data_IF_694499152818
#
_entry.id   IF_694499152818
#
_cell.length_a   1.000
_cell.length_b   1.000
_cell.length_c   1.000
_cell.angle_alpha   90.00
_cell.angle_beta   90.00
_cell.angle_gamma   90.00
#
_symmetry.space_group_name_H-M   'P 1'
#
loop_
_entity.id
_entity.type
_entity.pdbx_description
1 polymer ?
#
# COMPACT_ATOMS: atom_id res chain seq x y z
N UNK A 1 62.37 34.05 -5.08
CA UNK A 1 62.54 32.98 -5.16
C UNK A 1 62.67 32.26 -3.97
N UNK A 2 62.78 32.38 -3.34
CA UNK A 2 62.59 31.72 -1.40
C UNK A 2 61.16 31.49 -0.44
N UNK A 3 60.41 32.38 -0.93
CA UNK A 3 59.13 33.03 -0.34
C UNK A 3 58.27 31.69 -0.89
N UNK A 4 58.23 31.68 -2.32
CA UNK A 4 56.96 31.48 -3.00
C UNK A 4 57.19 29.58 -2.94
N UNK A 5 58.69 29.05 -2.79
CA UNK A 5 58.99 27.44 -2.96
C UNK A 5 58.59 27.04 -1.44
N UNK A 6 58.60 27.97 -0.53
CA UNK A 6 58.26 27.67 1.00
C UNK A 6 56.28 27.39 1.00
N UNK A 7 56.24 28.43 0.43
CA UNK A 7 54.11 28.50 0.39
C UNK A 7 53.94 27.04 -0.54
N UNK A 8 54.52 27.29 -1.53
CA UNK A 8 54.14 25.46 -2.49
C UNK A 8 54.75 24.12 -1.29
N UNK A 9 55.72 24.29 -0.63
CA UNK A 9 55.54 22.63 -0.11
C UNK A 9 54.65 23.12 1.22
N UNK A 10 54.27 24.17 1.63
CA UNK A 10 53.50 24.36 2.75
C UNK A 10 51.78 23.63 2.18
N UNK A 11 51.38 24.00 0.78
CA UNK A 11 50.59 23.84 0.63
C UNK A 11 50.50 22.44 -0.01
N UNK A 12 51.36 21.82 -0.88
CA UNK A 12 51.37 20.34 -0.97
C UNK A 12 51.41 19.49 0.08
N UNK A 13 51.69 19.98 1.32
CA UNK A 13 52.04 19.38 2.92
C UNK A 13 50.21 18.89 3.12
N UNK A 14 49.54 20.56 2.88
CA UNK A 14 48.12 20.33 3.48
C UNK A 14 47.35 19.89 2.39
N UNK A 15 47.70 19.64 1.16
CA UNK A 15 47.32 18.53 0.22
C UNK A 15 47.45 17.45 0.59
N UNK A 16 48.47 17.06 1.33
CA UNK A 16 48.75 15.65 1.44
C UNK A 16 47.82 15.15 2.73
N UNK A 17 47.84 15.60 3.80
CA UNK A 17 47.21 15.89 4.89
C UNK A 17 45.74 15.84 4.72
N UNK A 18 45.12 16.23 3.78
CA UNK A 18 44.16 16.02 3.71
C UNK A 18 43.50 14.79 2.45
N UNK A 19 43.88 14.30 1.86
CA UNK A 19 44.06 13.39 0.92
C UNK A 19 44.08 11.86 1.98
N UNK A 20 45.23 11.91 2.74
CA UNK A 20 45.95 10.61 3.62
C UNK A 20 45.48 10.63 5.19
N UNK A 21 44.54 11.56 5.29
CA UNK A 21 43.72 11.40 6.54
C UNK A 21 43.37 9.78 7.00
N UNK A 22 44.46 9.44 7.83
CA UNK A 22 43.52 7.92 8.67
C UNK A 22 42.45 8.10 9.46
N UNK A 23 41.81 6.76 8.54
CA UNK A 23 40.17 6.48 8.93
C UNK A 23 40.42 5.63 10.54
N UNK A 24 39.23 5.62 10.61
CA UNK A 24 38.41 4.79 11.78
C UNK A 24 38.37 3.40 11.11
N UNK A 25 38.41 2.38 12.34
CA UNK A 25 38.28 1.14 12.19
C UNK A 25 36.80 0.93 11.82
N UNK A 26 36.11 0.27 10.59
CA UNK A 26 34.81 -0.43 10.48
C UNK A 26 34.68 -1.68 10.53
N UNK A 27 35.43 -2.30 11.56
CA UNK A 27 35.33 -3.95 11.97
C UNK A 27 33.55 -3.94 12.11
N UNK A 28 33.73 -4.87 11.96
CA UNK A 28 31.61 -5.71 12.75
C UNK A 28 30.81 -4.91 11.65
N UNK A 29 31.11 -3.73 10.74
CA UNK A 29 30.30 -3.41 9.78
C UNK A 29 29.93 -4.32 8.78
N UNK A 30 28.65 -4.67 7.93
CA UNK A 30 28.23 -5.63 6.91
C UNK A 30 29.11 -4.62 5.57
N UNK A 31 29.95 -5.79 4.70
CA UNK A 31 30.89 -5.71 3.83
C UNK A 31 29.79 -5.41 2.70
N UNK A 32 30.11 -4.55 1.52
CA UNK A 32 29.68 -4.50 0.63
C UNK A 32 30.06 -5.82 -0.26
N UNK A 33 29.09 -6.43 -0.73
CA UNK A 33 29.55 -7.56 -1.87
C UNK A 33 28.19 -8.27 -2.26
N UNK A 34 28.08 -8.40 -3.46
CA UNK A 34 27.30 -8.67 -4.41
C UNK A 34 26.78 -10.01 -4.38
N UNK A 35 25.82 -10.79 -5.52
CA UNK A 35 25.56 -12.41 -5.36
C UNK A 35 27.23 -12.53 -6.38
N UNK A 36 27.25 -13.58 -5.97
CA UNK A 36 28.64 -14.72 -6.96
C UNK A 36 27.88 -15.53 -8.05
N UNK A 37 27.44 -15.46 -9.23
CA UNK A 37 27.15 -15.81 -10.42
C UNK A 37 28.08 -17.41 -10.51
N UNK A 38 29.11 -17.84 -9.99
CA UNK A 38 29.78 -18.50 -10.21
C UNK A 38 29.60 -19.82 -9.02
N UNK A 39 28.42 -19.57 -8.22
CA UNK A 39 27.54 -20.64 -7.68
C UNK A 39 26.23 -20.57 -8.49
N UNK A 40 26.33 -20.40 -9.71
CA UNK A 40 25.22 -20.84 -10.11
C UNK A 40 23.87 -19.64 -10.58
N UNK A 41 22.63 -19.86 -10.58
CA UNK A 41 21.42 -19.04 -10.55
C UNK A 41 20.74 -19.76 -8.92
N UNK A 42 20.97 -18.86 -8.63
CA UNK A 42 19.88 -19.53 -7.13
C UNK A 42 19.37 -17.78 -6.77
N UNK A 43 17.63 -18.15 -6.84
CA UNK A 43 16.95 -16.56 -6.42
C UNK A 43 16.86 -16.51 -4.84
N UNK A 44 16.90 -17.31 -4.34
CA UNK A 44 16.62 -16.87 -3.13
C UNK A 44 17.89 -16.36 -2.36
N UNK A 45 19.44 -16.85 -2.68
CA UNK A 45 20.63 -16.25 -2.33
C UNK A 45 20.47 -14.51 -3.01
N UNK A 46 20.25 -15.10 -4.21
CA UNK A 46 20.42 -13.33 -4.64
C UNK A 46 19.67 -12.42 -4.49
N UNK A 47 18.52 -12.82 -4.12
CA UNK A 47 17.62 -11.84 -2.93
C UNK A 47 17.74 -11.13 -1.65
N UNK A 48 18.40 -12.26 -0.62
CA UNK A 48 19.18 -12.33 -0.15
C UNK A 48 20.39 -11.53 0.08
N UNK A 49 21.30 -11.53 -0.83
CA UNK A 49 22.61 -10.56 -0.92
C UNK A 49 22.12 -8.88 -1.48
N UNK A 50 21.36 -8.73 -1.87
CA UNK A 50 20.83 -7.85 -2.05
C UNK A 50 21.01 -6.30 -1.18
N UNK A 51 20.85 -7.22 0.49
CA UNK A 51 20.99 -6.57 1.50
C UNK A 51 22.34 -5.86 1.76
N UNK A 52 23.10 -6.45 1.08
CA UNK A 52 25.04 -6.29 1.27
C UNK A 52 25.10 -5.58 -0.13
N UNK A 53 24.37 -5.63 -1.03
CA UNK A 53 24.84 -5.08 -2.64
C UNK A 53 24.70 -3.41 -2.87
N UNK A 54 24.14 -2.91 -1.93
CA UNK A 54 24.03 -1.15 -1.56
C UNK A 54 23.20 -0.27 -2.03
N UNK A 55 23.01 0.77 -2.14
CA UNK A 55 21.99 1.80 -2.81
C UNK A 55 20.44 1.52 -2.30
N UNK A 56 20.18 0.87 -3.36
CA UNK A 56 17.89 0.95 -2.98
C UNK A 56 18.55 -0.68 -3.10
N UNK A 57 19.13 -1.62 -3.37
CA UNK A 57 19.04 -2.92 -2.95
C UNK A 57 19.11 -2.89 -1.76
N UNK A 58 19.91 -2.36 -1.19
CA UNK A 58 20.14 -2.67 0.25
C UNK A 58 18.80 -2.01 1.01
N UNK A 59 17.91 -0.99 0.70
CA UNK A 59 16.59 -0.59 1.07
C UNK A 59 15.82 -2.22 0.72
N UNK A 60 15.64 -2.80 -1.07
CA UNK A 60 14.95 -3.60 -0.80
C UNK A 60 15.11 -4.53 0.09
N UNK A 61 16.46 -5.11 0.59
CA UNK A 61 16.75 -6.13 1.04
C UNK A 61 16.69 -5.67 2.68
N UNK A 62 16.49 -5.05 3.16
CA UNK A 62 16.11 -4.60 4.81
C UNK A 62 14.65 -4.45 4.27
N UNK A 63 14.04 -3.81 3.67
CA UNK A 63 12.12 -3.97 3.55
C UNK A 63 11.39 -5.30 3.71
N UNK A 64 12.70 -6.13 2.73
CA UNK A 64 12.20 -8.00 2.75
C UNK A 64 12.30 -8.74 4.55
N UNK A 65 13.47 -7.70 5.19
CA UNK A 65 13.38 -7.87 6.77
C UNK A 65 12.39 -6.99 7.48
N UNK A 66 12.31 -6.02 7.47
CA UNK A 66 11.45 -5.60 7.98
C UNK A 66 9.74 -6.15 8.17
N UNK A 67 9.26 -6.50 6.49
CA UNK A 67 8.04 -7.02 6.53
C UNK A 67 7.97 -8.66 6.99
N UNK A 68 9.13 -9.79 7.60
CA UNK A 68 8.75 -10.95 7.81
C UNK A 68 9.07 -10.70 9.03
N UNK A 69 9.77 -9.44 10.00
CA UNK A 69 9.77 -9.19 11.30
C UNK A 69 8.66 -8.98 11.47
N UNK A 70 7.49 -8.47 10.47
CA UNK A 70 6.03 -7.94 11.34
C UNK A 70 4.76 -9.27 11.10
N UNK A 71 5.26 -10.13 9.83
CA UNK A 71 4.67 -11.07 10.06
C UNK A 71 5.27 -12.10 11.35
N UNK A 72 6.51 -12.01 11.43
CA UNK A 72 6.75 -12.71 12.98
C UNK A 72 6.02 -12.96 14.47
N UNK A 73 6.42 -10.98 14.30
CA UNK A 73 6.16 -10.76 15.44
C UNK A 73 5.11 -11.17 16.39
N UNK A 74 5.23 -11.48 17.74
CA UNK A 74 4.10 -11.77 18.29
C UNK A 74 4.58 -11.00 19.80
N UNK A 75 2.95 -10.66 20.48
CA UNK A 75 3.11 -10.22 21.81
C UNK A 75 3.75 -10.98 22.60
N UNK A 76 3.97 -12.41 23.02
CA UNK A 76 4.84 -13.79 23.14
C UNK A 76 6.18 -12.88 23.46
N UNK A 77 6.74 -12.45 21.91
CA UNK A 77 7.89 -11.81 22.21
C UNK A 77 8.52 -10.40 22.89
N UNK A 78 7.54 -9.80 23.38
CA UNK A 78 7.81 -8.68 24.41
C UNK A 78 7.75 -9.44 26.10
N UNK A 79 8.56 -8.34 26.76
CA UNK A 79 8.45 -8.76 28.06
C UNK A 79 7.20 -8.76 28.43
N UNK A 80 6.18 -9.57 29.73
CA UNK A 80 4.81 -8.78 30.56
C UNK A 80 5.24 -7.90 31.46
N UNK A 81 4.77 -6.71 30.86
CA UNK A 81 4.58 -5.22 31.32
C UNK A 81 3.90 -5.27 32.99
N UNK A 82 4.36 -4.89 34.23
CA UNK A 82 3.70 -4.72 35.40
C UNK A 82 2.33 -4.02 35.43
N UNK A 83 1.08 -4.00 35.88
CA UNK A 83 -0.29 -4.25 35.93
C UNK A 83 -0.75 -4.64 34.33
N UNK A 84 -0.29 -5.40 33.39
CA UNK A 84 -1.17 -6.16 32.43
C UNK A 84 -2.34 -6.99 32.92
N UNK A 85 -3.30 -6.80 32.23
CA UNK A 85 -4.54 -7.46 32.75
C UNK A 85 -3.98 -9.21 32.73
N UNK A 86 -4.86 -10.06 33.53
CA UNK A 86 -4.87 -11.86 33.59
C UNK A 86 -5.11 -12.79 32.16
N UNK A 87 -5.35 -11.59 30.58
CA UNK A 87 -5.51 -11.93 30.14
C UNK A 87 -3.92 -12.00 29.32
N UNK A 88 -3.73 -10.94 28.99
CA UNK A 88 -2.30 -10.34 28.72
C UNK A 88 -1.30 -11.18 29.35
N UNK A 89 -0.72 -11.81 30.59
CA UNK A 89 -0.21 -12.56 31.11
C UNK A 89 -0.75 -13.77 30.52
N UNK A 90 -1.16 -14.28 30.28
CA UNK A 90 -1.66 -16.04 30.05
C UNK A 90 -0.77 -16.01 28.23
N UNK A 91 0.00 -17.08 28.47
CA UNK A 91 0.96 -17.13 27.09
C UNK A 91 0.52 -17.65 25.64
N UNK A 92 -0.55 -18.32 25.95
CA UNK A 92 -1.31 -18.51 24.45
C UNK A 92 -2.46 -17.65 23.71
N UNK A 93 -2.90 -16.65 25.05
CA UNK A 93 -2.81 -15.19 24.34
C UNK A 93 -2.19 -14.57 23.79
N UNK A 94 -0.78 -14.27 24.17
CA UNK A 94 0.38 -13.51 23.90
C UNK A 94 0.94 -14.29 22.75
N UNK A 95 0.87 -15.65 22.43
CA UNK A 95 1.44 -16.16 21.17
C UNK A 95 0.22 -15.95 19.99
N UNK A 96 -1.06 -16.08 20.47
CA UNK A 96 -2.08 -15.72 19.47
C UNK A 96 -1.74 -14.13 18.89
N UNK A 97 -1.67 -13.08 19.35
CA UNK A 97 -1.65 -11.71 19.25
C UNK A 97 -0.38 -11.44 18.14
N UNK A 98 -0.92 -10.70 17.11
CA UNK A 98 -0.07 -10.73 15.80
C UNK A 98 -0.13 -8.63 15.85
N UNK A 99 1.03 -9.21 14.57
CA UNK A 99 1.09 -7.32 14.33
C UNK A 99 -0.28 -7.15 13.24
N UNK A 100 -1.05 -5.99 13.19
CA UNK A 100 -1.72 -5.37 12.31
C UNK A 100 -1.08 -4.72 11.68
N UNK A 101 -1.78 -5.33 10.47
CA UNK A 101 -1.05 -4.99 9.14
C UNK A 101 -1.62 -4.00 8.03
N UNK A 102 -1.17 -2.91 7.71
CA UNK A 102 -2.11 -1.92 6.95
C UNK A 102 -1.39 -2.26 5.62
N UNK A 103 -1.97 -2.33 4.70
CA UNK A 103 -1.91 -2.76 3.25
C UNK A 103 -2.31 -0.93 2.48
N UNK A 104 -0.98 0.03 1.91
CA UNK A 104 -2.09 1.03 0.98
C UNK A 104 -1.06 0.73 -0.51
N UNK A 105 -2.01 0.93 -1.44
CA UNK A 105 -1.77 1.49 -3.11
C UNK A 105 -2.69 2.02 -3.88
N UNK A 106 -1.94 2.80 -4.60
CA UNK A 106 -2.28 3.68 -5.81
C UNK A 106 -3.20 2.46 -6.55
N UNK A 107 -4.04 2.87 -8.03
CA UNK A 107 -5.12 2.61 -8.82
C UNK A 107 -4.48 2.02 -9.67
N UNK A 108 -2.86 2.51 -10.02
CA UNK A 108 -2.14 1.89 -11.31
C UNK A 108 -2.16 0.67 -11.00
N UNK A 109 -1.97 0.62 -10.00
CA UNK A 109 -0.92 -1.09 -9.37
C UNK A 109 -2.05 -2.06 -9.52
N UNK A 110 -3.34 -1.74 -9.76
CA UNK A 110 -4.80 -2.40 -9.78
C UNK A 110 -4.70 -2.82 -11.30
N UNK A 111 -4.67 -1.48 -11.93
CA UNK A 111 -4.63 -1.82 -13.43
C UNK A 111 -3.92 -2.84 -14.26
N UNK A 112 -2.13 -2.88 -13.27
CA UNK A 112 -1.06 -3.85 -13.80
C UNK A 112 -1.37 -5.13 -12.93
N UNK A 113 -0.48 -5.98 -13.21
CA UNK A 113 -0.13 -7.07 -12.59
C UNK A 113 0.08 -7.37 -11.42
N UNK A 114 0.07 -6.21 -10.94
CA UNK A 114 0.22 -6.08 -9.17
C UNK A 114 -1.02 -6.84 -8.28
N UNK A 115 -2.22 -6.51 -8.96
CA UNK A 115 -3.41 -7.00 -8.45
C UNK A 115 -3.29 -8.04 -8.11
N UNK A 116 -2.59 -9.17 -9.14
CA UNK A 116 -2.91 -10.75 -8.58
C UNK A 116 -2.21 -10.91 -7.33
N UNK A 117 -0.75 -10.33 -7.20
CA UNK A 117 -0.08 -10.18 -5.81
C UNK A 117 -0.85 -9.77 -4.55
N UNK A 118 -1.45 -8.73 -5.08
CA UNK A 118 -2.63 -8.07 -4.00
C UNK A 118 -3.74 -8.61 -3.58
N UNK A 119 -4.26 -9.47 -4.42
CA UNK A 119 -5.29 -10.52 -4.32
C UNK A 119 -5.12 -11.97 -3.24
N UNK A 120 -3.62 -11.99 -3.65
CA UNK A 120 -2.94 -13.23 -2.91
C UNK A 120 -2.90 -12.82 -1.29
N UNK A 121 -2.65 -11.36 -0.77
CA UNK A 121 -2.12 -11.02 0.33
C UNK A 121 -3.89 -11.54 0.86
N UNK A 122 -4.78 -10.87 0.35
CA UNK A 122 -6.13 -10.56 1.00
C UNK A 122 -6.67 -12.31 0.93
N UNK A 123 -6.52 -13.21 0.06
CA UNK A 123 -6.82 -14.11 0.11
C UNK A 123 -6.31 -15.08 1.17
N UNK A 124 -4.99 -15.28 1.47
CA UNK A 124 -4.75 -15.42 2.65
C UNK A 124 -4.02 -14.90 4.09
N UNK A 125 -5.50 -14.19 3.82
CA UNK A 125 -5.71 -13.28 5.35
C UNK A 125 -4.19 -12.04 6.16
N UNK A 126 -3.17 -12.27 5.08
CA UNK A 126 -1.76 -11.44 5.07
C UNK A 126 -1.89 -10.19 5.49
N UNK A 127 -2.65 -9.57 5.24
CA UNK A 127 -2.93 -8.19 5.76
C UNK A 127 -4.29 -7.64 6.54
N UNK A 128 -4.64 -7.00 7.16
CA UNK A 128 -5.71 -6.75 8.41
C UNK A 128 -6.82 -5.53 7.48
N UNK A 129 -5.90 -4.23 6.99
CA UNK A 129 -6.78 -3.67 6.50
C UNK A 129 -6.15 -3.10 5.44
N UNK A 130 -6.80 -2.61 4.36
CA UNK A 130 -6.83 -2.04 2.91
C UNK A 130 -7.00 -0.60 2.87
N UNK A 131 -6.33 -0.09 2.05
CA UNK A 131 -6.81 1.30 1.92
C UNK A 131 -6.26 1.97 -0.25
N UNK A 132 -7.04 2.52 -1.09
CA UNK A 132 -6.94 2.62 -1.69
C UNK A 132 -7.54 3.47 -2.23
N UNK A 133 -7.36 4.03 -3.70
CA UNK A 133 -8.32 4.78 -4.61
C UNK A 133 -9.51 4.23 -5.02
N UNK A 134 -10.15 4.98 -5.74
CA UNK A 134 -11.46 4.55 -6.35
C UNK A 134 -11.28 4.12 -7.83
N UNK A 135 -10.19 4.23 -8.53
CA UNK A 135 -9.62 3.40 -9.65
C UNK A 135 -9.10 1.95 -8.85
N UNK A 136 -8.59 1.89 -7.92
CA UNK A 136 -8.09 0.61 -7.27
C UNK A 136 -9.16 -0.28 -6.92
N UNK A 137 -10.25 0.24 -6.42
CA UNK A 137 -11.74 -0.81 -6.23
C UNK A 137 -12.31 -1.00 -7.96
N UNK A 138 -12.66 0.18 -8.59
CA UNK A 138 -13.73 -0.28 -9.82
C UNK A 138 -12.46 -1.26 -10.98
N UNK A 139 -11.06 -0.47 -11.21
CA UNK A 139 -10.41 -1.86 -12.24
C UNK A 139 -10.37 -3.18 -11.07
N UNK A 140 -10.53 -3.25 -10.38
CA UNK A 140 -10.73 -5.07 -9.18
C UNK A 140 -11.61 -5.25 -10.14
N UNK A 141 -12.78 -5.17 -10.36
CA UNK A 141 -14.52 -5.61 -10.29
C UNK A 141 -14.63 -5.44 -11.97
N UNK A 142 -13.83 -4.02 -12.69
CA UNK A 142 -13.78 -4.35 -14.08
C UNK A 142 -13.18 -5.60 -14.90
N UNK A 143 -12.08 -5.90 -13.87
CA UNK A 143 -11.13 -7.21 -14.76
C UNK A 143 -12.06 -8.33 -14.20
N UNK A 144 -13.01 -8.76 -14.30
CA UNK A 144 -13.71 -10.07 -13.65
C UNK A 144 -14.43 -10.15 -14.77
N UNK A 145 -15.04 -8.52 -15.58
CA UNK A 145 -15.80 -8.60 -16.65
C UNK A 145 -15.35 -7.99 -17.94
N UNK A 146 -13.97 -7.95 -17.98
CA UNK A 146 -13.59 -7.86 -19.29
C UNK A 146 -11.50 -7.34 -18.75
N UNK A 147 -11.10 -8.12 -19.66
CA UNK A 147 -9.11 -7.71 -19.58
C UNK A 147 -9.22 -6.34 -19.96
N UNK A 148 -7.88 -5.91 -19.47
CA UNK A 148 -6.90 -4.78 -19.77
C UNK A 148 -6.13 -5.31 -20.43
N UNK A 149 -4.94 -4.39 -21.25
CA UNK A 149 -4.55 -4.95 -22.32
C UNK A 149 -3.05 -4.27 -22.38
N UNK A 150 -1.68 -4.67 -22.93
CA UNK A 150 -0.65 -4.04 -22.60
C UNK A 150 -0.65 -3.05 -23.98
N UNK A 151 -0.25 -1.85 -24.37
CA UNK A 151 0.17 -0.90 -24.94
C UNK A 151 1.53 -0.50 -24.67
N UNK A 152 1.41 0.98 -24.71
CA UNK A 152 2.64 1.77 -24.75
C UNK A 152 2.22 3.10 -24.52
N UNK A 153 3.64 3.51 -23.25
CA UNK A 153 3.46 5.06 -23.19
C UNK A 153 2.82 6.44 -24.20
N UNK A 154 4.04 6.27 -25.35
CA UNK A 154 3.84 7.30 -26.41
C UNK A 154 2.76 7.11 -27.39
N UNK A 155 1.71 5.90 -26.84
CA UNK A 155 0.26 6.06 -27.89
C UNK A 155 -0.19 7.11 -27.87
N UNK A 156 -0.61 7.88 -28.83
CA UNK A 156 -0.84 9.31 -29.07
C UNK A 156 -2.72 8.89 -28.68
N UNK A 157 -2.82 10.46 -27.46
CA UNK A 157 -4.14 9.81 -27.55
C UNK A 157 -5.60 10.36 -27.98
N UNK A 158 -5.08 10.97 -28.83
CA UNK A 158 -6.39 11.77 -30.03
C UNK A 158 -6.88 10.45 -30.75
N UNK A 159 -6.01 9.57 -31.25
CA UNK A 159 -6.23 8.48 -31.98
C UNK A 159 -6.42 6.81 -30.93
N UNK A 160 -6.12 7.39 -29.76
CA UNK A 160 -6.78 6.56 -28.99
C UNK A 160 -8.43 6.90 -28.53
N UNK A 161 -8.51 7.90 -28.67
CA UNK A 161 -10.18 8.45 -28.28
C UNK A 161 -10.64 8.18 -29.09
N UNK A 162 -10.63 8.62 -30.22
CA UNK A 162 -11.39 8.32 -31.83
C UNK A 162 -11.61 6.50 -32.08
N UNK A 163 -11.10 5.89 -31.10
CA UNK A 163 -11.68 4.19 -30.90
C UNK A 163 -11.74 3.68 -29.58
N UNK A 164 -12.18 4.76 -29.06
CA UNK A 164 -12.48 4.38 -27.51
C UNK A 164 -11.72 3.60 -26.74
N UNK A 165 -10.70 3.83 -26.81
CA UNK A 165 -9.43 3.16 -25.92
C UNK A 165 -9.04 4.05 -24.84
N UNK A 166 -8.80 3.45 -23.66
CA UNK A 166 -8.07 4.36 -22.61
C UNK A 166 -6.75 3.95 -22.42
N UNK A 167 -6.28 5.24 -21.77
CA UNK A 167 -4.60 4.61 -21.74
C UNK A 167 -4.54 4.78 -20.26
N UNK A 168 -3.84 3.62 -19.79
CA UNK A 168 -3.06 3.72 -18.44
C UNK A 168 -1.55 3.39 -18.80
N UNK A 169 -0.51 4.80 -18.13
CA UNK A 169 0.83 4.41 -18.41
C UNK A 169 0.72 3.89 -19.82
N UNK A 170 1.50 2.26 -19.99
CA UNK A 170 1.39 0.94 -21.12
C UNK A 170 0.69 0.19 -21.44
N UNK A 171 -0.58 1.01 -20.57
CA UNK A 171 -1.53 -0.64 -20.44
C UNK A 171 -2.97 0.23 -20.88
N UNK A 172 -4.04 -0.52 -21.98
CA UNK A 172 -4.92 -0.41 -22.85
C UNK A 172 -6.16 -0.74 -21.98
N UNK A 173 -7.34 0.19 -21.75
CA UNK A 173 -8.83 -0.59 -21.24
C UNK A 173 -9.73 0.62 -22.45
N UNK A 174 -10.37 -0.91 -23.25
CA UNK A 174 -11.56 -0.82 -24.17
C UNK A 174 -12.52 -0.06 -23.39
N UNK A 175 -13.04 1.42 -23.77
CA UNK A 175 -14.73 1.52 -23.60
C UNK A 175 -15.52 0.79 -23.15
N UNK A 176 -15.53 -0.47 -23.85
CA UNK A 176 -16.44 -1.63 -23.65
C UNK A 176 -16.72 -1.88 -22.66
N UNK A 177 -15.47 -2.31 -21.65
CA UNK A 177 -15.43 -2.82 -20.36
C UNK A 177 -15.89 -1.55 -19.18
N UNK A 178 -16.29 -0.17 -19.40
CA UNK A 178 -17.08 0.70 -18.54
C UNK A 178 -18.32 0.48 -19.07
N UNK A 179 -18.89 -0.29 -20.14
CA UNK A 179 -20.19 0.10 -20.16
C UNK A 179 -20.57 -1.64 -19.10
N UNK A 180 -19.41 -2.53 -19.73
CA UNK A 180 -19.83 -3.60 -18.74
C UNK A 180 -20.07 -3.11 -17.46
N UNK A 181 -19.49 -2.48 -16.59
CA UNK A 181 -19.65 -2.10 -15.51
C UNK A 181 -20.49 -0.73 -14.94
N UNK A 182 -21.27 -0.60 -15.72
CA UNK A 182 -22.34 0.32 -15.47
C UNK A 182 -23.30 -0.74 -15.80
N UNK A 183 -23.41 -1.56 -16.56
CA UNK A 183 -24.55 -2.32 -16.65
C UNK A 183 -24.85 -3.48 -15.21
N UNK A 184 -23.49 -3.96 -14.73
CA UNK A 184 -23.04 -4.58 -13.52
C UNK A 184 -23.70 -3.71 -12.28
N UNK A 185 -23.32 -2.53 -12.35
CA UNK A 185 -23.32 -1.51 -10.94
C UNK A 185 -24.77 -0.99 -10.52
N UNK A 186 -25.39 -0.54 -11.91
CA UNK A 186 -26.66 0.38 -11.57
C UNK A 186 -27.46 -0.54 -10.42
N UNK A 187 -27.76 -2.24 -11.03
CA UNK A 187 -28.56 -2.46 -10.39
C UNK A 187 -28.32 -2.89 -8.99
N UNK A 188 -27.15 -2.85 -8.37
CA UNK A 188 -26.78 -2.67 -7.08
C UNK A 188 -26.69 -1.34 -6.61
N UNK A 189 -26.65 -0.36 -7.05
CA UNK A 189 -26.80 1.12 -6.53
C UNK A 189 -28.51 0.68 -6.47
N UNK A 190 -29.49 0.34 -7.50
CA UNK A 190 -30.79 0.69 -6.97
C UNK A 190 -31.25 -0.06 -5.81
N UNK A 191 -30.75 -1.27 -6.02
CA UNK A 191 -31.11 -2.04 -4.16
C UNK A 191 -30.19 -1.05 -2.99
N UNK A 192 -28.92 -1.16 -3.00
CA UNK A 192 -28.41 -0.10 -2.42
C UNK A 192 -29.25 1.15 -1.94
N UNK A 193 -29.97 1.83 -2.86
CA UNK A 193 -30.88 2.99 -2.31
C UNK A 193 -32.07 2.67 -1.86
N UNK A 194 -32.51 1.38 -2.13
CA UNK A 194 -33.85 0.67 -1.56
C UNK A 194 -33.48 0.34 -0.34
N UNK A 195 -32.53 -0.25 0.10
CA UNK A 195 -32.22 -0.69 1.56
C UNK A 195 -31.99 1.07 2.04
N UNK A 196 -30.96 1.81 2.19
CA UNK A 196 -31.10 3.11 2.24
C UNK A 196 -32.27 3.89 2.88
N UNK A 197 -33.12 3.88 2.08
CA UNK A 197 -34.67 4.41 2.12
C UNK A 197 -35.40 3.79 2.72
N UNK A 198 -35.15 2.06 2.65
CA UNK A 198 -36.32 1.60 3.16
C UNK A 198 -35.78 1.04 4.67
N UNK A 199 -34.73 0.60 4.96
CA UNK A 199 -34.31 0.00 6.00
C UNK A 199 -33.25 0.64 6.66
N UNK A 200 -33.18 2.41 6.27
CA UNK A 200 -32.24 3.38 7.23
C UNK A 200 -30.81 2.84 7.00
N UNK A 201 -29.87 2.05 5.58
CA UNK A 201 -28.70 1.70 5.98
C UNK A 201 -28.25 3.16 5.43
N UNK A 202 -27.17 3.11 6.18
CA UNK A 202 -26.00 4.41 5.87
C UNK A 202 -24.91 3.82 5.67
N UNK A 203 -24.77 3.82 3.97
CA UNK A 203 -23.35 3.74 3.21
C UNK A 203 -22.41 4.63 3.71
N UNK A 204 -21.03 4.12 3.71
CA UNK A 204 -20.07 4.18 3.70
C UNK A 204 -19.09 3.68 3.24
N UNK A 205 -17.75 4.36 2.31
CA UNK A 205 -17.29 3.73 1.16
C UNK A 205 -16.75 2.44 1.67
N UNK A 206 -16.32 2.35 2.29
CA UNK A 206 -15.75 0.70 3.13
C UNK A 206 -17.13 0.18 3.05
N UNK A 207 -18.57 0.25 3.05
CA UNK A 207 -19.72 -0.67 3.74
C UNK A 207 -20.19 -0.82 1.80
N UNK A 208 -19.60 -0.23 0.94
CA UNK A 208 -19.78 -0.05 -0.66
C UNK A 208 -18.65 -1.06 -1.02
N UNK A 209 -17.60 -0.77 -0.52
CA UNK A 209 -16.63 -1.46 -1.21
C UNK A 209 -16.85 -3.22 -1.03
N UNK A 210 -17.46 -3.36 0.41
CA UNK A 210 -17.76 -4.81 0.62
C UNK A 210 -18.98 -5.32 0.37
N UNK A 211 -20.05 -4.66 0.20
CA UNK A 211 -21.26 -4.90 -0.99
C UNK A 211 -20.50 -5.09 -2.21
N UNK A 212 -19.82 -4.36 -3.12
CA UNK A 212 -19.68 -4.81 -4.30
C UNK A 212 -18.44 -5.86 -4.70
N UNK A 213 -17.97 -6.29 -3.74
CA UNK A 213 -16.93 -7.57 -3.36
C UNK A 213 -17.94 -8.67 -3.11
N UNK A 214 -18.77 -8.40 -2.32
CA UNK A 214 -19.55 -9.81 -2.25
C UNK A 214 -20.45 -9.92 -3.46
N UNK A 215 -21.12 -8.61 -4.55
CA UNK A 215 -22.08 -9.06 -5.40
C UNK A 215 -21.06 -9.44 -6.56
N UNK A 216 -19.51 -9.05 -6.81
CA UNK A 216 -19.08 -9.24 -8.09
C UNK A 216 -19.05 -11.20 -7.67
N UNK A 217 -18.58 -11.56 -6.71
CA UNK A 217 -18.72 -13.20 -6.33
C UNK A 217 -17.46 -14.07 -7.18
N UNK A 218 -16.15 -13.12 -7.75
CA UNK A 218 -15.36 -13.93 -8.24
C UNK A 218 -13.97 -14.08 -7.38
N UNK A 219 -13.91 -15.37 -7.65
CA UNK A 219 -12.28 -15.52 -6.65
C UNK A 219 -11.00 -14.87 -7.90
N UNK A 220 -11.21 -14.33 -8.52
CA UNK A 220 -9.91 -13.23 -9.21
C UNK A 220 -9.79 -11.87 -8.28
N UNK A 221 -10.95 -11.69 -8.03
CA UNK A 221 -10.94 -10.22 -7.32
C UNK A 221 -10.48 -9.98 -6.14
N UNK A 222 -9.39 -9.11 -5.76
CA UNK A 222 -8.87 -9.01 -4.24
C UNK A 222 -10.35 -8.56 -3.57
N UNK A 223 -11.34 -8.06 -3.94
CA UNK A 223 -12.77 -7.32 -2.85
C UNK A 223 -12.98 -8.04 -2.53
N UNK A 224 -13.60 -9.47 -3.73
CA UNK A 224 -14.25 -10.47 -3.19
C UNK A 224 -13.49 -11.26 -2.22
N UNK A 225 -11.91 -11.60 -2.24
CA UNK A 225 -11.40 -11.94 -0.93
C UNK A 225 -11.48 -11.22 0.25
N UNK A 226 -11.56 -9.49 0.35
CA UNK A 226 -11.82 -8.55 0.87
C UNK A 226 -13.00 -8.71 1.81
N UNK A 227 -14.06 -8.97 1.24
CA UNK A 227 -15.51 -9.47 1.95
C UNK A 227 -15.37 -10.72 2.42
N UNK A 228 -15.06 -11.69 1.85
CA UNK A 228 -14.67 -13.20 2.19
C UNK A 228 -14.26 -13.25 3.82
N UNK A 229 -13.06 -12.48 3.64
CA UNK A 229 -12.25 -12.30 5.00
C UNK A 229 -12.52 -11.58 5.92
N UNK A 230 -13.33 -10.56 5.78
CA UNK A 230 -13.91 -9.59 6.69
C UNK A 230 -13.02 -8.28 7.02
N UNK A 231 -11.92 -8.25 5.62
CA UNK A 231 -10.89 -7.64 5.55
C UNK A 231 -11.23 -6.19 5.29
N UNK A 232 -11.54 -4.93 5.80
CA UNK A 232 -11.98 -3.57 5.14
C UNK A 232 -11.48 -2.81 4.77
N UNK A 233 -11.42 -2.41 3.32
CA UNK A 233 -11.05 -1.79 2.45
C UNK A 233 -12.09 -0.09 2.36
N UNK A 234 -10.70 0.84 2.96
CA UNK A 234 -11.00 2.24 2.62
C UNK A 234 -10.39 2.79 1.53
N UNK A 235 -11.91 3.70 1.27
CA UNK A 235 -11.30 4.30 -0.06
C UNK A 235 -11.86 6.04 0.09
N UNK A 236 -11.44 7.21 0.92
CA UNK A 236 -12.24 8.40 0.84
C UNK A 236 -12.94 9.02 -0.26
N UNK A 237 -12.18 8.73 -0.83
CA UNK A 237 -12.55 9.50 -2.56
C UNK A 237 -13.16 8.33 -3.49
N UNK A 238 -14.06 7.78 -2.95
CA UNK A 238 -14.13 6.66 -3.44
C UNK A 238 -15.27 7.26 -5.28
N UNK A 239 -15.36 8.55 -4.95
CA UNK A 239 -16.12 9.25 -5.73
C UNK A 239 -15.17 9.54 -7.13
N UNK A 240 -14.04 9.32 -7.02
CA UNK A 240 -12.65 10.11 -7.72
C UNK A 240 -12.60 9.11 -8.82
N UNK A 241 -13.47 8.08 -9.79
CA UNK A 241 -13.23 7.70 -10.62
C UNK A 241 -14.66 6.90 -11.23
N UNK A 242 -14.65 6.29 -12.21
CA UNK A 242 -15.62 5.70 -12.85
C UNK A 242 -16.48 5.01 -11.76
N UNK A 243 -16.66 4.51 -10.89
CA UNK A 243 -17.75 4.50 -9.60
C UNK A 243 -18.28 5.55 -9.26
N UNK A 244 -17.86 7.32 -9.43
CA UNK A 244 -18.13 7.98 -9.57
C UNK A 244 -19.05 8.57 -11.08
N UNK A 245 -18.66 7.85 -11.77
CA UNK A 245 -19.17 8.75 -12.75
C UNK A 245 -21.02 7.57 -12.77
N UNK A 246 -20.55 6.36 -12.61
CA UNK A 246 -21.97 5.69 -12.08
C UNK A 246 -22.85 5.72 -11.27
N UNK A 247 -22.24 7.02 -10.12
CA UNK A 247 -22.95 7.43 -9.01
C UNK A 247 -23.80 8.56 -9.62
N UNK A 248 -23.23 9.19 -10.47
CA UNK A 248 -23.41 10.46 -11.10
C UNK A 248 -24.70 10.17 -11.80
N UNK A 249 -24.82 9.43 -12.94
CA UNK A 249 -25.32 8.68 -13.75
C UNK A 249 -27.27 8.65 -12.85
N UNK A 250 -26.53 7.64 -12.20
CA UNK A 250 -27.56 6.68 -11.13
C UNK A 250 -28.62 7.93 -10.17
N UNK A 251 -27.70 9.09 -10.41
CA UNK A 251 -28.70 10.03 -9.05
C UNK A 251 -29.90 10.67 -10.02
N UNK A 252 -29.37 10.58 -11.19
CA UNK A 252 -30.37 11.11 -12.53
C UNK A 252 -31.59 10.22 -12.76
N UNK A 253 -31.41 9.13 -12.75
CA UNK A 253 -32.45 7.97 -13.00
C UNK A 253 -33.70 8.01 -12.12
N UNK A 254 -33.37 8.17 -10.64
CA UNK A 254 -34.36 8.20 -9.59
C UNK A 254 -35.27 9.41 -9.56
N UNK A 255 -35.10 10.44 -10.78
CA UNK A 255 -35.95 12.26 -10.15
C UNK A 255 -37.02 11.97 -11.28
N UNK A 256 -36.82 10.55 -12.43
CA UNK A 256 -38.57 10.35 -13.03
C UNK A 256 -39.44 9.62 -12.48
N UNK A 257 -39.40 8.81 -11.05
CA UNK A 257 -39.99 8.06 -10.55
C UNK A 257 -41.05 8.68 -9.40
N UNK A 258 -40.75 9.46 -9.05
CA UNK A 258 -41.19 10.48 -8.27
C UNK A 258 -41.25 12.10 -8.26
N UNK A 259 -42.32 12.57 -8.40
CA UNK A 259 -42.40 13.82 -8.19
C UNK A 259 -41.60 15.01 -6.95
N UNK A 260 -40.93 15.24 -6.74
CA UNK A 260 -39.93 15.56 -5.69
C UNK A 260 -39.23 16.32 -5.49
N UNK A 261 -38.79 17.59 -5.56
CA UNK A 261 -37.82 18.69 -5.79
C UNK A 261 -36.85 18.56 -5.20
N UNK A 262 -36.65 17.40 -4.15
CA UNK A 262 -35.27 16.87 -3.28
C UNK A 262 -35.13 15.51 -3.01
N UNK A 263 -34.72 14.78 -4.36
CA UNK A 263 -34.04 13.51 -4.25
C UNK A 263 -32.59 13.38 -3.94
N UNK A 264 -32.02 13.05 -2.91
CA UNK A 264 -30.29 13.70 -3.07
C UNK A 264 -29.66 12.54 -3.41
N UNK A 265 -30.31 11.03 -3.98
CA UNK A 265 -29.33 10.05 -4.38
C UNK A 265 -29.36 9.34 -3.57
N UNK A 266 -28.10 8.63 -3.83
CA UNK A 266 -27.45 7.65 -2.74
C UNK A 266 -26.33 8.30 -1.94
N UNK A 267 -26.37 7.89 -0.19
CA UNK A 267 -26.03 9.39 0.41
C UNK A 267 -24.87 8.06 0.76
N UNK A 268 -23.31 8.54 0.71
CA UNK A 268 -22.48 7.80 1.01
C UNK A 268 -21.64 8.46 2.21
N UNK A 269 -21.55 8.43 3.41
CA UNK A 269 -21.28 9.11 4.70
C UNK A 269 -19.62 8.76 4.24
N UNK A 270 -18.77 9.86 4.45
CA UNK A 270 -17.18 9.51 4.30
C UNK A 270 -16.90 9.76 6.14
N UNK A 271 -17.36 10.27 6.99
CA UNK A 271 -16.86 10.92 8.37
C UNK A 271 -17.33 9.37 9.40
N UNK A 272 -18.50 8.40 8.89
CA UNK A 272 -18.69 7.52 9.59
C UNK A 272 -17.31 6.12 9.07
N UNK A 273 -16.71 6.57 7.85
CA UNK A 273 -15.77 5.56 7.13
C UNK A 273 -14.48 6.10 8.20
N UNK A 274 -14.19 7.00 8.14
CA UNK A 274 -13.02 7.97 8.50
C UNK A 274 -12.67 7.34 10.10
N UNK A 275 -14.16 7.40 10.82
CA UNK A 275 -14.03 6.68 12.68
C UNK A 275 -13.67 5.42 12.45
N UNK A 276 -14.35 4.39 11.38
CA UNK A 276 -13.59 2.66 11.08
C UNK A 276 -12.53 2.42 10.96
N UNK A 277 -11.93 3.59 10.09
CA UNK A 277 -10.36 3.40 9.73
C UNK A 277 -9.97 3.87 10.49
N UNK A 278 -9.71 5.02 11.34
CA UNK A 278 -9.22 4.90 12.68
C UNK A 278 -9.33 4.28 14.35
N UNK A 279 -10.23 3.91 13.68
CA UNK A 279 -10.79 2.87 15.05
C UNK A 279 -10.16 1.54 14.37
N UNK A 280 -9.57 0.57 13.56
CA UNK A 280 -8.75 0.39 13.31
C UNK A 280 -7.26 0.05 14.03
N UNK A 281 -6.82 1.19 13.68
CA UNK A 281 -5.87 1.60 14.55
C UNK A 281 -5.73 1.87 16.04
N UNK A 282 -6.77 2.28 16.66
CA UNK A 282 -7.01 3.11 17.95
C UNK A 282 -7.27 1.88 18.92
N UNK A 283 -7.73 1.05 18.13
CA UNK A 283 -8.09 -0.65 19.27
C UNK A 283 -7.58 -1.53 18.69
N UNK A 284 -6.46 -0.94 18.08
CA UNK A 284 -5.23 -2.16 18.22
C UNK A 284 -4.86 -2.74 19.34
N UNK A 285 -4.95 -2.32 20.38
CA UNK A 285 -4.76 -2.80 21.63
C UNK A 285 -3.23 -3.20 22.10
N UNK A 286 -2.96 -4.17 22.68
CA UNK A 286 -1.54 -4.51 22.86
C UNK A 286 -1.01 -5.54 21.22
N UNK A 287 -1.72 -5.13 20.57
CA UNK A 287 -0.34 -5.21 18.95
C UNK A 287 0.00 -4.24 18.37
N UNK A 288 1.27 -4.46 17.89
CA UNK A 288 2.08 -3.48 17.13
C UNK A 288 1.20 -3.22 15.80
N UNK A 289 1.49 -1.93 15.20
CA UNK A 289 0.67 -1.86 13.94
C UNK A 289 1.90 -1.73 12.68
N UNK A 290 1.80 -1.99 11.86
CA UNK A 290 2.70 -2.39 10.68
C UNK A 290 2.31 -1.87 9.20
N UNK A 291 2.79 -0.74 8.03
CA UNK A 291 2.21 -0.84 7.31
C UNK A 291 3.23 -1.06 6.01
N UNK A 292 2.55 -1.71 4.75
CA UNK A 292 2.89 -1.40 4.06
C UNK A 292 2.19 -1.11 2.47
N UNK A 293 3.30 0.49 2.14
CA UNK A 293 2.83 1.73 1.24
C UNK A 293 3.11 1.82 0.09
N UNK A 294 2.41 1.20 -1.25
CA UNK A 294 3.09 1.20 -2.19
C UNK A 294 2.09 2.83 -3.52
N UNK A 295 3.31 3.40 -3.49
CA UNK A 295 2.89 4.49 -4.22
C UNK A 295 3.07 5.57 -2.74
N UNK A 296 1.94 6.34 -3.24
CA UNK A 296 2.14 7.50 -2.31
C UNK A 296 0.96 8.17 -2.13
N UNK A 297 0.40 9.34 -2.28
CA UNK A 297 -0.87 10.18 -2.33
C UNK A 297 -2.14 9.66 -0.79
N UNK A 298 -3.32 9.58 -1.41
CA UNK A 298 -4.54 8.84 -0.14
C UNK A 298 -3.91 7.87 0.39
N UNK A 299 -3.62 7.44 0.11
CA UNK A 299 -3.46 5.66 0.32
C UNK A 299 -2.37 5.61 1.34
N UNK A 300 -1.02 6.20 1.50
CA UNK A 300 -0.26 6.76 2.26
C UNK A 300 -0.71 7.57 3.23
N UNK A 301 -1.26 8.80 3.19
CA UNK A 301 -1.55 10.25 3.95
C UNK A 301 -2.56 9.12 4.90
N UNK A 302 -4.01 8.63 4.61
CA UNK A 302 -4.60 8.06 5.27
C UNK A 302 -4.17 6.41 6.48
N UNK A 303 -3.31 6.48 6.18
CA UNK A 303 -3.00 4.86 6.73
C UNK A 303 -2.14 5.27 8.27
N UNK A 304 -0.97 6.36 7.51
CA UNK A 304 -0.20 7.26 8.74
C UNK A 304 -1.15 8.07 9.14
N UNK A 305 -2.26 8.63 8.99
CA UNK A 305 -2.82 9.64 9.75
C UNK A 305 -3.66 8.46 11.03
N UNK A 306 -4.43 7.40 10.72
CA UNK A 306 -5.12 6.95 11.29
C UNK A 306 -4.13 6.24 12.42
N UNK A 307 -2.75 5.62 11.70
CA UNK A 307 -1.60 5.51 13.35
C UNK A 307 -1.13 6.39 14.12
N UNK A 308 -1.49 7.84 13.83
CA UNK A 308 -1.20 8.92 14.57
C UNK A 308 -1.42 9.09 15.80
N UNK A 309 -3.06 8.67 15.58
CA UNK A 309 -3.82 8.40 16.85
C UNK A 309 -3.70 7.36 17.62
N UNK A 310 -2.76 6.26 17.90
CA UNK A 310 -1.57 5.68 18.50
C UNK A 310 -0.49 5.66 18.99
N UNK A 311 -0.06 7.05 18.48
CA UNK A 311 1.35 7.31 18.38
C UNK A 311 2.03 6.33 17.52
N UNK A 312 1.66 6.15 16.26
CA UNK A 312 2.87 6.06 15.61
C UNK A 312 2.69 4.23 15.04
N UNK A 313 3.09 4.37 13.50
CA UNK A 313 3.44 2.83 13.24
C UNK A 313 4.46 2.24 14.00
N UNK A 314 4.43 0.96 14.01
CA UNK A 314 5.58 0.03 14.92
C UNK A 314 6.57 0.09 13.57
N UNK A 315 6.13 -0.59 13.00
CA UNK A 315 6.71 -0.88 11.19
C UNK A 315 5.95 -0.18 10.09
N UNK A 316 7.43 0.39 9.05
CA UNK A 316 7.13 0.96 8.00
C UNK A 316 7.64 0.68 6.13
N UNK A 317 7.24 0.08 5.78
CA UNK A 317 7.62 0.07 4.41
C UNK A 317 7.58 0.41 3.18
N UNK A 318 7.69 1.77 2.72
CA UNK A 318 7.49 2.53 1.71
C UNK A 318 7.74 2.04 0.26
N UNK A 319 7.49 1.91 -0.50
CA UNK A 319 7.45 1.09 -2.06
C UNK A 319 7.27 2.40 -2.78
N UNK A 320 7.92 3.27 -3.27
CA UNK A 320 7.31 4.26 -4.32
C UNK A 320 8.75 5.55 -5.55
N UNK A 321 8.49 6.15 -6.05
CA UNK A 321 9.11 6.57 -7.34
C UNK A 321 9.14 8.00 -6.33
N UNK A 322 8.41 8.63 -5.72
CA UNK A 322 8.26 10.09 -4.81
C UNK A 322 9.51 10.88 -4.93
N UNK A 323 9.83 12.40 -4.90
CA UNK A 323 11.05 12.67 -4.63
C UNK A 323 10.96 13.70 -3.56
N UNK A 324 11.50 14.41 -2.29
CA UNK A 324 11.21 14.62 -1.62
C UNK A 324 11.04 16.25 -1.62
N UNK A 325 12.07 16.39 -3.29
CA UNK A 325 12.39 18.26 -2.84
C UNK A 325 11.26 19.20 -3.25
N UNK A 326 10.09 18.29 -3.47
CA UNK A 326 8.69 19.71 -4.02
C UNK A 326 7.99 19.77 -2.83
N UNK A 327 8.44 19.02 -1.46
CA UNK A 327 7.61 19.05 -0.52
C UNK A 327 6.29 17.96 -0.25
N UNK A 328 6.25 17.22 -1.58
CA UNK A 328 4.76 16.40 -1.48
C UNK A 328 5.20 15.50 -0.12
N UNK A 329 4.12 15.08 0.60
CA UNK A 329 3.81 13.99 1.43
C UNK A 329 3.71 12.53 0.43
N UNK A 330 3.36 12.72 -0.68
CA UNK A 330 4.03 10.96 -1.42
C UNK A 330 5.71 11.51 -1.73
N UNK A 331 6.84 12.18 -1.39
CA UNK A 331 7.92 12.24 -1.77
C UNK A 331 8.69 12.19 -0.40
N UNK A 332 7.97 12.71 0.63
CA UNK A 332 8.08 12.35 2.10
C UNK A 332 9.13 11.12 2.33
N UNK A 333 9.78 11.09 3.12
CA UNK A 333 10.99 10.16 3.81
C UNK A 333 10.21 9.29 4.89
N UNK A 334 10.56 8.17 5.23
CA UNK A 334 9.38 7.87 6.99
C UNK A 334 9.97 8.95 7.55
N UNK A 335 11.69 9.20 8.17
CA UNK A 335 11.31 9.87 9.10
C UNK A 335 10.91 11.29 9.32
N UNK A 336 10.23 11.98 7.80
CA UNK A 336 9.40 12.96 8.25
C UNK A 336 8.05 12.60 8.86
N UNK A 337 7.53 11.42 8.51
CA UNK A 337 6.42 10.93 9.28
C UNK A 337 6.64 10.66 10.68
N UNK A 338 8.01 10.65 11.64
CA UNK A 338 8.00 10.69 12.69
C UNK A 338 8.09 11.40 13.83
N UNK A 339 8.45 12.59 12.38
CA UNK A 339 8.55 13.90 13.28
C UNK A 339 6.36 14.52 13.92
N UNK A 340 5.96 13.61 13.00
CA UNK A 340 3.96 14.06 13.09
C UNK A 340 3.45 13.13 14.17
N UNK A 341 4.54 11.49 14.37
CA UNK A 341 3.95 10.74 15.52
C UNK A 341 3.26 9.88 14.70
N UNK A 342 3.09 9.92 13.48
CA UNK A 342 2.68 8.83 12.47
C UNK A 342 3.50 7.55 12.51
N UNK A 343 4.83 7.72 12.87
CA UNK A 343 5.97 6.26 12.76
C UNK A 343 6.28 6.73 14.20
N UNK A 344 6.51 5.76 14.88
CA UNK A 344 7.49 5.96 16.29
C UNK A 344 8.90 5.99 16.37
N UNK A 345 9.55 6.77 17.01
CA UNK A 345 10.88 7.05 17.05
C UNK A 345 11.67 5.65 16.85
N UNK A 346 11.50 4.70 17.65
CA UNK A 346 12.14 3.67 17.63
C UNK A 346 11.72 2.49 16.56
N UNK A 347 10.61 3.17 15.64
CA UNK A 347 10.03 2.20 14.25
C UNK A 347 11.27 2.04 13.97
N UNK A 348 11.01 0.36 12.84
CA UNK A 348 11.91 0.03 11.84
C UNK A 348 10.97 0.59 10.63
N UNK A 349 11.36 1.57 9.81
CA UNK A 349 11.15 1.85 8.67
C UNK A 349 12.19 2.32 7.70
N UNK A 350 11.57 1.94 6.28
CA UNK A 350 12.66 1.94 5.39
C UNK A 350 11.33 2.02 3.90
N UNK A 351 12.38 3.07 3.30
CA UNK A 351 12.17 3.45 1.39
C UNK A 351 12.31 2.95 0.83
N UNK A 352 11.87 2.37 -0.02
CA UNK A 352 12.38 1.82 -1.73
C UNK A 352 12.10 2.78 -2.57
N UNK A 353 13.17 3.40 -3.05
CA UNK A 353 12.81 4.33 -4.46
C UNK A 353 12.75 3.51 -5.36
N UNK A 354 11.54 2.77 -6.22
CA UNK A 354 11.46 1.74 -7.16
C UNK A 354 10.19 1.90 -7.46
N UNK A 355 9.85 1.35 -8.58
CA UNK A 355 8.61 1.08 -9.35
C UNK A 355 8.20 -0.24 -8.94
N UNK A 356 6.57 -0.35 -8.20
CA UNK A 356 5.65 -1.24 -7.68
C UNK A 356 5.94 -2.54 -7.99
N UNK A 357 5.75 -2.62 -9.36
CA UNK A 357 5.92 -3.91 -10.43
C UNK A 357 6.45 -4.72 -10.56
N UNK A 358 7.66 -3.97 -9.93
CA UNK A 358 9.31 -4.43 -9.66
C UNK A 358 9.36 -5.49 -8.73
N UNK A 359 9.52 -4.07 -8.01
CA UNK A 359 9.84 -4.69 -5.90
C UNK A 359 8.53 -5.35 -5.69
N UNK A 360 7.21 -5.35 -5.48
CA UNK A 360 6.33 -5.98 -4.59
C UNK A 360 6.56 -7.55 -5.29
N UNK A 361 6.47 -7.88 -6.32
CA UNK A 361 6.21 -9.88 -6.37
C UNK A 361 7.45 -9.95 -5.65
N UNK A 362 8.64 -9.43 -6.02
CA UNK A 362 10.16 -10.04 -5.05
C UNK A 362 9.47 -9.91 -3.44
N UNK A 363 9.35 -8.94 -3.18
CA UNK A 363 8.71 -8.55 -1.41
C UNK A 363 7.66 -9.86 -0.94
N UNK A 364 7.20 -10.06 -1.74
CA UNK A 364 5.69 -11.19 -1.78
C UNK A 364 6.27 -12.55 -1.67
N UNK A 365 7.71 -12.77 -2.65
CA UNK A 365 8.09 -13.87 -2.74
C UNK A 365 9.19 -14.74 -2.03
N UNK A 366 9.67 -13.51 -1.28
CA UNK A 366 10.99 -13.48 0.12
C UNK A 366 10.09 -13.43 1.33
N UNK A 367 8.82 -12.95 1.48
CA UNK A 367 8.04 -13.05 3.03
C UNK A 367 6.68 -13.92 2.65
N UNK A 368 5.60 -13.16 2.75
CA UNK A 368 4.14 -13.99 2.61
C UNK A 368 4.41 -15.60 1.74
N UNK A 369 4.69 -15.59 0.60
CA UNK A 369 4.76 -16.56 0.00
C UNK A 369 5.64 -18.14 0.42
N UNK A 370 6.77 -17.48 1.28
CA UNK A 370 7.40 -18.53 1.62
C UNK A 370 6.53 -18.80 3.03
N UNK A 371 5.69 -18.64 3.46
CA UNK A 371 5.12 -18.99 5.01
C UNK A 371 3.41 -19.69 4.92
N UNK A 372 3.27 -19.05 3.10
CA UNK A 372 1.59 -19.40 3.52
C UNK A 372 1.77 -21.05 2.80
N UNK A 373 2.92 -21.49 2.09
CA UNK A 373 3.29 -23.04 1.66
C UNK A 373 3.27 -23.71 3.32
N UNK A 374 3.46 -23.24 4.49
CA UNK A 374 3.74 -23.46 5.52
C UNK A 374 1.89 -23.99 5.41
N UNK A 375 0.69 -23.98 5.71
CA UNK A 375 -0.30 -23.34 6.39
C UNK A 375 -1.45 -24.39 5.39
N UNK A 376 -1.05 -25.01 3.78
CA UNK A 376 -1.25 -26.32 3.50
C UNK A 376 -0.23 -27.11 3.89
#
# INVERSE_FOLDING_TARGET
MGEAIKDENGALGSAHAAVFKKSESLEGNLKIEGYDFNHGVHYPKLLNSLLSTGFQASNFGRAIQIVNEMLDWRLSHEPTMEGCSAKEKDPAYRDSVTTKIFLGFTSNLVSSGVRETIRYLLQHRMVDVVVTTAGGIEEDLIKCLAPTYKGDFSLQGSMLRSKGLNRIGNLLVPNDNYCKFENWIIPIFDQMYEEQTKQNVLWTPSKVIARLGKEINDESSYLYWAYKNGIPVFCPSLTDGSIGDMLYFHSFKTEVADNSDHHPGLIIDIVGDVRAMDGEAVHAGSRKTGAIILGGGLPKHHICNANMMRNGLDFAVYINTAQEFDGSDSGARPDEAVSWGKIRDIAKAVKVHCEATIAFPLLVAETVATKAIKFH
#
